data_IF_395444113798
#
_entry.id   IF_395444113798
#
_cell.length_a   1.000
_cell.length_b   1.000
_cell.length_c   1.000
_cell.angle_alpha   90.00
_cell.angle_beta   90.00
_cell.angle_gamma   90.00
#
_symmetry.space_group_name_H-M   'P 1'
#
loop_
_entity.id
_entity.type
_entity.pdbx_description
1 polymer ?
#
# COMPACT_ATOMS: atom_id res chain seq x y z
N UNK A 1 7.38 -4.40 -10.47
CA UNK A 1 6.56 -2.77 -11.17
C UNK A 1 5.42 -3.50 -12.11
N UNK A 2 4.47 -3.22 -11.70
CA UNK A 2 3.42 -3.72 -12.91
C UNK A 2 2.91 -2.45 -13.73
N UNK A 3 2.48 -2.91 -14.78
CA UNK A 3 2.06 -1.79 -15.86
C UNK A 3 0.83 -2.74 -16.50
N UNK A 4 -0.20 -1.66 -16.94
CA UNK A 4 -1.37 -1.72 -17.52
C UNK A 4 -1.79 -0.89 -18.81
N UNK A 5 -1.37 -0.91 -19.66
CA UNK A 5 -1.88 0.45 -20.10
C UNK A 5 -1.02 1.42 -20.15
N UNK A 6 -1.50 2.72 -19.40
CA UNK A 6 -1.00 4.16 -19.13
C UNK A 6 -0.96 4.10 -17.34
N UNK A 7 -1.63 3.21 -16.77
CA UNK A 7 -1.21 2.59 -15.43
C UNK A 7 -0.16 2.01 -15.13
N UNK A 8 1.11 2.86 -14.23
CA UNK A 8 2.31 2.08 -13.80
C UNK A 8 2.41 2.47 -12.23
N UNK A 9 2.60 1.01 -11.77
CA UNK A 9 2.89 1.06 -9.98
C UNK A 9 4.03 0.38 -10.00
N UNK A 10 4.52 0.80 -9.25
CA UNK A 10 6.04 0.53 -8.44
C UNK A 10 5.60 0.41 -7.33
N UNK A 11 5.64 -1.11 -6.79
CA UNK A 11 6.00 -1.35 -5.46
C UNK A 11 6.90 -2.03 -4.88
N UNK A 12 7.27 -1.27 -3.75
CA UNK A 12 8.43 -1.99 -2.86
C UNK A 12 7.99 -2.61 -1.41
N UNK A 13 8.38 -3.86 -1.42
CA UNK A 13 8.36 -4.41 0.17
C UNK A 13 9.15 -4.05 0.98
N UNK A 14 9.50 -4.13 2.08
CA UNK A 14 10.29 -4.05 2.74
C UNK A 14 10.30 -4.78 4.21
N UNK A 15 10.57 -5.68 4.64
CA UNK A 15 10.99 -6.60 5.91
C UNK A 15 11.42 -6.01 7.15
N UNK A 16 10.73 -5.85 8.23
CA UNK A 16 11.04 -5.12 9.33
C UNK A 16 10.90 -6.70 10.56
N UNK A 17 11.67 -6.72 11.51
CA UNK A 17 11.25 -7.02 13.03
C UNK A 17 10.12 -6.96 13.27
N UNK A 18 9.59 -7.81 14.47
CA UNK A 18 7.85 -8.05 14.67
C UNK A 18 7.93 -6.84 15.61
N UNK A 19 8.85 -6.12 16.35
CA UNK A 19 9.09 -4.87 16.83
C UNK A 19 8.89 -3.89 16.12
N UNK A 20 8.40 -3.73 15.16
CA UNK A 20 8.12 -2.70 14.08
C UNK A 20 6.77 -2.78 13.50
N UNK A 21 5.80 -3.65 14.52
CA UNK A 21 4.56 -3.53 13.74
C UNK A 21 4.12 -2.43 14.28
N UNK A 22 2.95 -1.57 13.30
CA UNK A 22 2.43 -0.82 13.81
C UNK A 22 1.39 -0.70 14.94
N UNK A 23 1.37 -0.04 15.93
CA UNK A 23 0.57 -0.07 16.43
C UNK A 23 -0.58 0.83 16.90
N UNK A 24 -1.88 0.52 16.76
CA UNK A 24 -3.03 1.26 16.47
C UNK A 24 -3.80 1.48 18.20
N UNK A 25 -3.99 3.30 18.33
CA UNK A 25 -4.51 3.44 19.63
C UNK A 25 -5.66 4.13 18.85
N UNK A 26 -6.94 3.10 18.15
CA UNK A 26 -8.73 3.64 17.89
C UNK A 26 -9.14 2.81 18.83
N UNK A 27 -10.66 3.28 18.26
CA UNK A 27 -11.65 2.90 19.21
C UNK A 27 -12.20 1.36 18.40
N UNK A 28 -11.26 0.86 17.57
CA UNK A 28 -11.78 -0.64 17.10
C UNK A 28 -10.48 -1.62 17.84
N UNK A 29 -11.58 -2.77 17.72
CA UNK A 29 -10.38 -4.08 18.88
C UNK A 29 -9.01 -4.24 18.05
N UNK A 30 -8.71 -3.77 17.20
CA UNK A 30 -7.90 -4.03 16.22
C UNK A 30 -6.13 -3.19 16.65
N UNK A 31 -5.40 -3.72 17.31
CA UNK A 31 -4.58 -3.28 18.56
C UNK A 31 -3.20 -3.02 17.82
N UNK A 32 -3.20 -3.79 16.85
CA UNK A 32 -2.06 -3.59 15.84
C UNK A 32 -2.23 -4.28 14.43
N UNK A 33 -0.81 -4.35 13.42
CA UNK A 33 -1.15 -4.57 12.18
C UNK A 33 0.24 -4.20 11.91
N UNK A 34 -0.28 -6.01 11.36
CA UNK A 34 1.30 -6.52 10.97
C UNK A 34 1.75 -6.41 9.36
N UNK A 35 0.69 -6.05 8.44
CA UNK A 35 0.96 -5.99 7.03
C UNK A 35 0.03 -3.99 7.05
N UNK A 36 1.28 -3.15 6.47
CA UNK A 36 1.00 -1.84 6.07
C UNK A 36 1.14 -1.91 4.81
N UNK A 37 0.41 -1.41 4.03
CA UNK A 37 0.05 -0.96 3.08
C UNK A 37 0.17 0.48 2.41
N UNK A 38 1.47 1.70 2.13
CA UNK A 38 1.11 2.63 1.99
C UNK A 38 1.03 2.89 0.03
N UNK A 39 -0.07 3.48 -0.27
CA UNK A 39 -0.62 3.85 -1.72
C UNK A 39 -0.06 5.21 -1.75
N UNK A 40 0.58 6.24 -3.05
CA UNK A 40 1.50 7.15 -3.43
C UNK A 40 0.46 7.58 -4.23
N UNK A 41 -0.22 8.67 -4.60
CA UNK A 41 -0.33 9.42 -5.85
C UNK A 41 0.16 10.84 -6.02
N UNK A 42 1.34 10.83 -6.80
CA UNK A 42 1.81 11.98 -6.54
C UNK A 42 1.37 12.68 -8.56
N UNK A 43 1.18 13.89 -8.11
CA UNK A 43 0.25 14.45 -9.55
C UNK A 43 0.66 14.61 -10.54
N UNK A 44 2.33 14.36 -10.64
CA UNK A 44 2.96 13.77 -11.71
C UNK A 44 2.11 12.71 -12.74
N UNK A 45 1.61 11.87 -11.81
CA UNK A 45 1.20 10.48 -12.21
C UNK A 45 0.08 11.06 -13.35
N UNK A 46 -0.31 11.87 -13.33
CA UNK A 46 -1.48 12.37 -14.27
C UNK A 46 -0.72 13.83 -15.22
N UNK A 47 0.32 13.73 -15.65
CA UNK A 47 0.61 14.71 -15.60
C UNK A 47 0.03 16.56 -15.31
N UNK A 48 0.11 16.36 -13.93
CA UNK A 48 -0.11 17.83 -13.37
C UNK A 48 1.26 17.98 -12.27
N UNK A 49 1.02 19.10 -11.81
CA UNK A 49 1.77 20.08 -10.87
C UNK A 49 1.09 20.40 -10.12
N UNK A 50 1.11 19.55 -8.69
CA UNK A 50 0.38 20.23 -7.38
C UNK A 50 1.47 20.25 -6.36
N UNK A 51 1.60 20.81 -5.31
CA UNK A 51 2.35 21.14 -4.05
C UNK A 51 2.38 19.38 -3.39
N UNK A 52 3.15 18.43 -2.71
CA UNK A 52 3.55 17.51 -2.50
C UNK A 52 2.86 17.68 -0.97
N UNK A 53 1.51 17.07 -0.25
CA UNK A 53 1.63 17.10 0.77
C UNK A 53 0.90 16.05 1.48
N UNK A 54 0.53 15.68 2.91
CA UNK A 54 0.39 14.19 3.07
C UNK A 54 -0.82 13.84 2.52
N UNK A 55 -1.03 12.34 2.97
CA UNK A 55 -1.87 11.58 2.16
C UNK A 55 -3.42 11.76 2.44
N UNK A 56 -4.22 12.30 0.71
CA UNK A 56 -5.27 12.76 1.05
C UNK A 56 -6.08 11.22 1.61
N UNK A 57 -7.57 11.14 1.73
CA UNK A 57 -8.46 10.55 1.80
C UNK A 57 -8.83 9.30 0.47
N UNK A 58 -8.56 9.74 -0.33
CA UNK A 58 -8.19 8.76 -1.59
C UNK A 58 -7.28 7.90 -1.37
N UNK A 59 -6.06 8.52 -1.34
CA UNK A 59 -4.86 7.40 -1.50
C UNK A 59 -4.82 6.64 -0.18
N UNK A 60 -5.55 6.83 1.19
CA UNK A 60 -6.20 6.19 2.30
C UNK A 60 -6.92 5.12 1.75
N UNK A 61 -7.69 5.54 1.47
CA UNK A 61 -9.30 4.20 0.36
C UNK A 61 -8.33 3.39 -0.19
N UNK A 62 -7.34 3.67 -1.18
CA UNK A 62 -6.94 2.68 -2.00
C UNK A 62 -5.97 2.12 -1.73
N UNK A 63 -4.92 2.36 -0.64
CA UNK A 63 -4.21 1.71 0.22
C UNK A 63 -4.80 0.60 1.00
N UNK A 64 -6.16 0.84 1.92
CA UNK A 64 -6.46 -0.04 2.65
C UNK A 64 -7.09 -1.12 1.41
N UNK A 65 -7.84 -0.88 0.11
CA UNK A 65 -7.98 -1.80 -0.25
C UNK A 65 -7.40 -2.61 -0.98
N UNK A 66 -6.06 -2.50 -1.25
CA UNK A 66 -5.34 -3.04 -1.99
C UNK A 66 -4.47 -3.83 -0.43
N UNK A 67 -4.74 -3.27 0.53
CA UNK A 67 -4.20 -4.08 1.58
C UNK A 67 -4.81 -4.90 2.29
N UNK A 68 -6.65 -4.81 2.34
CA UNK A 68 -7.57 -5.84 3.05
C UNK A 68 -7.50 -7.05 1.31
N UNK A 69 -7.09 -6.66 0.07
CA UNK A 69 -7.19 -7.89 -1.31
C UNK A 69 -5.99 -8.50 -0.49
N UNK A 70 -5.11 -8.45 -0.15
CA UNK A 70 -3.44 -9.52 -0.17
C UNK A 70 -3.88 -9.92 1.33
N UNK A 71 -4.24 -9.58 2.71
CA UNK A 71 -4.22 -9.95 4.11
C UNK A 71 -4.70 -11.52 4.21
N UNK A 72 -5.65 -11.92 3.16
CA UNK A 72 -6.39 -12.78 3.14
C UNK A 72 -5.20 -14.12 2.68
N UNK A 73 -4.17 -13.84 2.10
CA UNK A 73 -2.90 -14.73 1.24
C UNK A 73 -1.74 -14.48 1.81
N UNK A 74 -1.38 -13.66 3.09
CA UNK A 74 -0.35 -13.18 3.98
C UNK A 74 0.31 -14.72 4.77
N UNK A 75 1.15 -15.29 4.79
CA UNK A 75 1.64 -16.26 5.57
C UNK A 75 1.28 -15.73 7.56
N UNK A 76 0.89 -17.08 8.04
CA UNK A 76 0.75 -17.00 9.48
C UNK A 76 1.88 -16.23 10.21
N UNK A 77 1.85 -15.33 10.97
CA UNK A 77 3.33 -14.66 11.82
C UNK A 77 3.87 -16.11 12.11
N UNK A 78 4.06 -17.03 12.87
CA UNK A 78 4.56 -18.61 13.35
C UNK A 78 5.50 -18.72 11.80
N UNK A 79 5.06 -18.85 10.75
CA UNK A 79 5.62 -18.91 9.61
C UNK A 79 6.27 -17.77 9.07
N UNK A 80 6.12 -16.94 9.04
CA UNK A 80 6.83 -15.59 8.61
C UNK A 80 7.04 -14.10 9.66
N UNK A 81 7.47 -14.75 10.52
CA UNK A 81 7.86 -13.45 11.54
C UNK A 81 8.24 -12.42 10.98
N UNK A 82 7.82 -11.75 10.48
CA UNK A 82 8.12 -10.14 10.13
C UNK A 82 7.18 -9.52 10.10
N UNK A 83 7.08 -7.81 10.39
CA UNK A 83 6.41 -6.58 9.91
C UNK A 83 6.50 -6.34 8.45
N UNK A 84 5.69 -6.55 8.01
CA UNK A 84 5.85 -6.33 6.41
C UNK A 84 5.00 -4.91 6.00
N UNK A 85 5.72 -3.61 4.80
CA UNK A 85 5.67 -2.96 4.26
C UNK A 85 5.56 -2.59 3.20
N UNK A 86 4.65 -2.86 2.32
CA UNK A 86 4.56 -2.52 1.06
C UNK A 86 4.04 -0.52 0.40
N UNK A 87 5.01 -0.60 -0.57
CA UNK A 87 5.03 1.25 -0.69
C UNK A 87 4.87 0.96 -2.05
N UNK A 88 3.26 1.30 -2.76
CA UNK A 88 2.98 1.24 -4.08
C UNK A 88 3.10 2.69 -4.28
N UNK A 89 4.02 3.17 -5.38
CA UNK A 89 3.96 4.24 -6.14
C UNK A 89 3.00 4.64 -7.12
N UNK A 90 2.20 5.10 -7.15
CA UNK A 90 1.41 5.68 -9.03
C UNK A 90 2.84 6.24 -9.92
N UNK A 91 3.22 5.80 -10.53
CA UNK A 91 4.16 6.93 -11.38
C UNK A 91 3.46 7.16 -12.64
N UNK A 92 2.25 6.85 -13.05
CA UNK A 92 1.66 7.03 -14.23
C UNK A 92 -0.06 6.45 -14.22
N UNK A 93 -1.03 7.24 -14.35
CA UNK A 93 -2.51 6.62 -14.25
C UNK A 93 -3.30 6.88 -15.01
N UNK A 94 -4.09 5.77 -15.75
CA UNK A 94 -5.26 6.03 -16.88
C UNK A 94 -5.99 5.03 -16.24
N UNK A 95 -6.18 4.41 -15.18
CA UNK A 95 -7.42 3.32 -14.69
C UNK A 95 -6.73 2.72 -13.78
N UNK A 96 -7.96 2.44 -12.59
CA UNK A 96 -7.43 1.52 -11.67
C UNK A 96 -6.18 0.98 -10.60
N UNK A 97 -5.44 2.14 -10.64
CA UNK A 97 -4.07 2.91 -9.78
C UNK A 97 -3.85 1.36 -8.87
N UNK A 98 -5.17 1.17 -8.00
CA UNK A 98 -5.49 0.46 -6.79
C UNK A 98 -5.41 -0.99 -7.30
N UNK A 99 -6.07 -1.62 -7.88
CA UNK A 99 -5.55 -3.05 -8.68
C UNK A 99 -4.49 -3.31 -9.51
N UNK A 100 -4.05 -2.49 -10.01
CA UNK A 100 -2.22 -1.94 -10.38
C UNK A 100 -1.37 -2.36 -8.61
N UNK A 101 -2.16 -1.43 -7.67
CA UNK A 101 -0.78 -1.65 -6.69
C UNK A 101 -1.06 -2.82 -6.01
N UNK A 102 -2.26 -3.94 -6.23
CA UNK A 102 -2.88 -5.36 -5.68
C UNK A 102 -1.54 -6.47 -6.40
N UNK A 103 -1.79 -5.95 -7.87
CA UNK A 103 -1.18 -6.48 -8.61
C UNK A 103 0.35 -6.77 -8.59
N UNK A 104 1.15 -5.62 -8.04
CA UNK A 104 2.67 -4.91 -7.86
C UNK A 104 2.81 -5.70 -6.76
N UNK A 105 1.66 -5.75 -5.51
CA UNK A 105 2.45 -6.19 -4.31
C UNK A 105 2.09 -7.95 -3.92
N UNK A 106 1.46 -8.75 -4.80
CA UNK A 106 1.37 -9.82 -4.87
C UNK A 106 3.17 -10.27 -5.82
#
# INVERSE_FOLDING_TARGET
MFTRGQTQVLSVATLAPLSEIQKLDGIDLEETKRYIHHYNFPSYSVGETRPSRGPGRREIGHGALAERSLVPVLPSEDEFPYAIRVVSEVLSSNGSTSQGSVCGST
#
